data_IF_244212185903
#
_entry.id   IF_244212185903
#
_cell.length_a   1.000
_cell.length_b   1.000
_cell.length_c   1.000
_cell.angle_alpha   90.00
_cell.angle_beta   90.00
_cell.angle_gamma   90.00
#
_symmetry.space_group_name_H-M   'P 1'
#
loop_
_entity.id
_entity.type
_entity.pdbx_description
1 polymer ?
#
# COMPACT_ATOMS: atom_id res chain seq x y z
N UNK A 1 38.62 -54.36 49.67
CA UNK A 1 38.88 -53.13 49.55
C UNK A 1 38.36 -52.75 47.93
N UNK A 2 37.27 -51.93 47.45
CA UNK A 2 36.93 -51.76 46.28
C UNK A 2 37.93 -50.84 45.35
N UNK A 3 38.29 -51.09 43.81
CA UNK A 3 38.68 -50.38 43.19
C UNK A 3 37.81 -49.28 42.93
N UNK A 4 38.74 -48.14 42.45
CA UNK A 4 38.31 -46.93 42.18
C UNK A 4 38.64 -46.70 40.54
N UNK A 5 38.14 -46.79 39.66
CA UNK A 5 38.05 -46.30 38.34
C UNK A 5 37.71 -44.93 37.65
N UNK A 6 38.61 -44.50 36.98
CA UNK A 6 38.33 -42.90 36.62
C UNK A 6 37.56 -42.86 35.64
N UNK A 7 36.82 -42.13 35.61
CA UNK A 7 35.26 -41.76 35.03
C UNK A 7 35.42 -40.58 34.38
N UNK A 8 35.52 -40.63 33.38
CA UNK A 8 36.10 -38.86 32.47
C UNK A 8 34.78 -38.79 31.57
N UNK A 9 34.05 -37.47 32.86
CA UNK A 9 33.06 -36.96 31.77
C UNK A 9 33.19 -36.27 30.37
N UNK A 10 32.70 -36.60 29.35
CA UNK A 10 32.93 -35.78 27.81
C UNK A 10 31.53 -35.05 28.22
N UNK A 11 32.07 -33.86 27.69
CA UNK A 11 30.68 -32.73 27.62
C UNK A 11 30.76 -32.84 26.11
N UNK A 12 29.41 -33.48 25.56
CA UNK A 12 29.38 -33.06 24.33
C UNK A 12 28.26 -31.97 24.32
N UNK A 13 28.92 -30.62 23.69
CA UNK A 13 28.55 -29.83 23.43
C UNK A 13 27.60 -29.92 21.98
N UNK A 14 26.44 -30.70 21.54
CA UNK A 14 25.81 -30.26 19.94
C UNK A 14 25.49 -29.31 19.26
N UNK A 15 26.51 -28.54 19.24
CA UNK A 15 26.45 -27.25 18.41
C UNK A 15 25.26 -27.82 17.27
N UNK A 16 23.83 -27.25 17.69
CA UNK A 16 22.75 -27.52 16.26
C UNK A 16 23.21 -26.04 15.31
N UNK A 17 23.89 -26.05 13.99
CA UNK A 17 24.44 -25.22 12.89
C UNK A 17 22.90 -25.09 12.42
N UNK A 18 22.09 -24.01 13.09
CA UNK A 18 20.92 -23.37 12.24
C UNK A 18 21.29 -23.16 11.14
N UNK A 19 21.50 -23.97 9.79
CA UNK A 19 21.63 -23.58 8.30
C UNK A 19 20.31 -22.56 8.40
N UNK A 20 20.32 -21.27 8.38
CA UNK A 20 19.57 -20.32 7.57
C UNK A 20 19.49 -20.73 6.17
N UNK A 21 18.54 -21.31 5.45
CA UNK A 21 18.46 -20.87 4.17
C UNK A 21 18.16 -19.68 3.81
N UNK A 22 19.05 -18.75 3.29
CA UNK A 22 18.92 -17.87 3.03
C UNK A 22 18.48 -18.34 1.04
N UNK A 23 17.15 -17.52 0.82
CA UNK A 23 16.91 -18.01 -0.02
C UNK A 23 17.80 -17.31 -1.23
N UNK A 24 17.99 -17.24 -1.85
CA UNK A 24 18.41 -16.81 -3.20
C UNK A 24 17.63 -15.41 -3.64
N UNK A 25 18.08 -14.26 -3.70
CA UNK A 25 17.19 -13.06 -4.20
C UNK A 25 16.63 -13.56 -5.13
N UNK A 26 15.47 -13.49 -5.51
CA UNK A 26 14.53 -13.96 -6.64
C UNK A 26 14.58 -13.16 -7.77
N UNK A 27 15.49 -13.46 -8.94
CA UNK A 27 15.52 -12.18 -10.01
C UNK A 27 14.62 -11.37 -10.54
N UNK A 28 14.05 -10.78 -10.29
CA UNK A 28 13.02 -10.38 -11.76
C UNK A 28 13.17 -10.95 -13.42
N UNK A 29 12.89 -11.50 -13.82
CA UNK A 29 12.37 -12.07 -15.24
C UNK A 29 13.37 -10.68 -16.20
N UNK A 30 14.05 -11.07 -17.03
CA UNK A 30 14.61 -10.38 -18.18
C UNK A 30 13.20 -9.51 -18.48
N UNK A 31 13.47 -8.09 -19.39
CA UNK A 31 12.80 -6.90 -20.01
C UNK A 31 12.18 -7.46 -21.33
N UNK A 32 11.06 -8.08 -21.44
CA UNK A 32 10.67 -7.92 -22.77
C UNK A 32 9.66 -7.20 -23.37
N UNK A 33 10.46 -6.97 -24.40
CA UNK A 33 10.46 -5.57 -25.45
C UNK A 33 8.78 -5.74 -26.33
N UNK A 34 7.66 -5.33 -25.81
CA UNK A 34 6.50 -5.27 -26.49
C UNK A 34 6.22 -4.42 -27.67
N UNK A 35 6.70 -3.06 -27.93
CA UNK A 35 7.39 -2.23 -28.65
C UNK A 35 8.28 -1.68 -28.81
N UNK A 36 9.09 -1.59 -29.87
CA UNK A 36 10.45 -0.84 -29.91
C UNK A 36 10.06 0.74 -30.57
N UNK A 37 9.26 0.37 -31.26
CA UNK A 37 8.93 1.66 -31.92
C UNK A 37 8.45 1.25 -33.49
N UNK A 38 8.71 0.42 -33.74
CA UNK A 38 8.66 -0.54 -35.03
C UNK A 38 8.28 -1.82 -35.19
N UNK A 39 7.96 -2.55 -34.29
CA UNK A 39 7.53 -3.96 -34.26
C UNK A 39 6.25 -3.91 -33.14
N UNK A 40 5.30 -4.78 -34.06
CA UNK A 40 3.95 -5.14 -33.38
C UNK A 40 3.53 -6.21 -33.05
N UNK A 41 4.12 -6.95 -33.66
CA UNK A 41 4.36 -8.70 -33.44
C UNK A 41 4.13 -9.18 -31.87
N UNK A 42 3.84 -8.34 -30.55
CA UNK A 42 3.82 -8.59 -29.35
C UNK A 42 2.08 -8.59 -29.25
N UNK A 43 1.16 -7.97 -30.44
CA UNK A 43 -0.09 -6.98 -30.25
C UNK A 43 -0.67 -8.03 -31.51
N UNK A 44 -2.33 -8.13 -31.39
CA UNK A 44 -2.90 -8.20 -32.05
C UNK A 44 -4.34 -7.34 -31.71
N UNK A 45 -5.54 -7.06 -32.40
CA UNK A 45 -6.79 -6.89 -32.33
C UNK A 45 -7.17 -7.16 -30.94
N UNK A 46 -8.27 -6.78 -30.20
CA UNK A 46 -9.56 -7.88 -28.82
C UNK A 46 -9.99 -8.46 -29.75
N UNK A 47 -10.15 -9.79 -29.71
CA UNK A 47 -11.15 -11.10 -30.44
C UNK A 47 -10.55 -11.05 -31.86
N UNK A 48 -9.28 -10.23 -32.64
CA UNK A 48 -9.08 -10.78 -33.48
C UNK A 48 -7.80 -11.68 -33.76
N UNK A 49 -7.28 -12.18 -34.64
CA UNK A 49 -6.28 -12.74 -35.29
C UNK A 49 -5.02 -12.12 -35.37
N UNK A 50 -4.96 -10.70 -35.73
CA UNK A 50 -4.49 -9.79 -36.91
C UNK A 50 -4.15 -8.42 -35.94
N UNK A 51 -3.52 -7.92 -36.45
CA UNK A 51 -3.09 -6.21 -36.25
C UNK A 51 -4.83 -5.43 -36.01
N UNK A 52 -5.03 -4.39 -35.57
CA UNK A 52 -6.05 -3.92 -36.61
C UNK A 52 -5.93 -2.33 -37.09
N UNK A 53 -5.37 -2.62 -38.13
CA UNK A 53 -4.58 -1.11 -38.87
C UNK A 53 -5.53 -0.42 -39.51
N UNK A 54 -7.00 0.10 -39.28
CA UNK A 54 -7.66 0.63 -39.58
C UNK A 54 -8.19 1.25 -38.36
N UNK A 55 -7.53 0.89 -36.89
CA UNK A 55 -7.65 1.63 -36.02
C UNK A 55 -6.15 2.03 -35.09
N UNK A 56 -5.25 1.84 -35.77
CA UNK A 56 -4.29 1.87 -35.02
C UNK A 56 -3.10 1.92 -36.36
N UNK A 57 -1.87 2.82 -36.13
CA UNK A 57 -0.52 2.92 -36.56
C UNK A 57 0.24 2.70 -36.10
N UNK A 58 1.55 2.77 -36.97
CA UNK A 58 2.67 3.19 -36.34
C UNK A 58 3.33 4.52 -36.90
N UNK A 59 3.57 5.61 -36.41
CA UNK A 59 4.39 6.85 -37.08
C UNK A 59 5.02 7.45 -35.44
N UNK A 60 6.58 7.72 -36.55
CA UNK A 60 7.80 8.23 -35.95
C UNK A 60 8.05 7.58 -34.71
N UNK A 61 8.02 6.32 -34.15
CA UNK A 61 8.41 5.34 -33.66
C UNK A 61 7.63 5.17 -32.28
N UNK A 62 6.16 5.59 -32.86
CA UNK A 62 4.96 5.59 -31.71
C UNK A 62 4.22 4.80 -32.28
N UNK A 63 3.30 3.99 -31.31
CA UNK A 63 2.12 3.26 -31.26
C UNK A 63 1.26 4.46 -31.45
N UNK A 64 0.30 4.07 -32.06
CA UNK A 64 -0.70 5.56 -32.41
C UNK A 64 -2.02 4.98 -32.53
N UNK A 65 -3.53 5.93 -31.49
CA UNK A 65 -4.95 5.43 -32.02
C UNK A 65 -5.10 6.31 -33.48
N UNK A 66 -5.70 6.00 -34.64
CA UNK A 66 -6.60 6.79 -35.36
C UNK A 66 -8.10 7.50 -35.19
N UNK A 67 -7.98 8.28 -34.83
CA UNK A 67 -9.38 8.96 -34.21
C UNK A 67 -10.68 8.28 -34.74
N UNK A 68 -10.42 8.86 -36.31
CA UNK A 68 -11.84 8.89 -37.43
C UNK A 68 -11.72 6.89 -37.83
N UNK A 69 -10.85 6.66 -36.74
CA UNK A 69 -10.20 4.98 -37.24
C UNK A 69 -11.64 3.64 -37.00
N UNK A 70 -11.59 2.62 -37.18
CA UNK A 70 -12.05 1.35 -36.57
C UNK A 70 -11.56 1.38 -35.17
N UNK A 71 -12.70 1.62 -33.95
CA UNK A 71 -12.28 1.48 -32.96
C UNK A 71 -11.98 -0.08 -32.26
N UNK A 72 -11.50 -0.77 -31.81
CA UNK A 72 -10.70 -1.60 -31.70
C UNK A 72 -9.22 -1.68 -30.64
N UNK A 73 -9.32 -2.56 -29.75
CA UNK A 73 -8.71 -2.02 -28.18
C UNK A 73 -7.52 -3.34 -28.80
N UNK A 74 -6.32 -2.89 -28.65
CA UNK A 74 -5.25 -3.77 -28.55
C UNK A 74 -4.43 -4.40 -27.47
N UNK A 75 -4.64 -5.98 -27.79
CA UNK A 75 -4.74 -6.82 -26.56
C UNK A 75 -2.83 -7.55 -27.26
N UNK A 76 -1.76 -8.02 -25.69
CA UNK A 76 -1.10 -8.07 -26.15
C UNK A 76 -1.14 -9.92 -26.70
N UNK A 77 -0.77 -11.02 -27.17
CA UNK A 77 -0.56 -11.87 -27.33
C UNK A 77 -0.60 -13.24 -26.34
N UNK A 78 0.70 -12.89 -25.66
CA UNK A 78 0.64 -13.29 -24.53
C UNK A 78 -0.16 -12.78 -23.00
N UNK A 79 0.18 -13.93 -22.76
CA UNK A 79 -0.63 -13.23 -21.00
C UNK A 79 0.27 -13.43 -19.82
N UNK A 80 0.15 -12.43 -18.89
CA UNK A 80 1.08 -12.54 -17.64
C UNK A 80 0.33 -12.87 -16.04
N UNK A 81 0.61 -12.93 -15.55
CA UNK A 81 -0.01 -13.15 -14.38
C UNK A 81 0.56 -11.94 -13.45
N UNK A 82 2.14 -12.23 -13.01
CA UNK A 82 3.03 -11.46 -11.72
C UNK A 82 3.62 -10.65 -12.93
N UNK A 83 3.81 -8.88 -13.03
CA UNK A 83 4.40 -8.63 -13.88
C UNK A 83 4.84 -6.75 -13.64
N UNK A 84 5.84 -6.53 -14.40
CA UNK A 84 5.89 -5.39 -14.48
C UNK A 84 5.47 -4.37 -15.41
N UNK A 85 5.52 -3.53 -15.93
CA UNK A 85 4.90 -3.04 -17.07
C UNK A 85 5.09 -1.86 -16.96
N UNK A 86 6.10 -1.38 -17.94
CA UNK A 86 6.84 0.18 -18.19
C UNK A 86 5.88 0.43 -19.38
N UNK A 87 5.30 1.76 -19.65
CA UNK A 87 5.39 2.16 -20.92
C UNK A 87 5.52 4.00 -20.65
N UNK A 88 5.31 4.23 -21.96
CA UNK A 88 5.13 5.99 -21.96
C UNK A 88 4.00 6.52 -22.53
N UNK A 89 3.39 7.54 -22.56
CA UNK A 89 2.19 8.14 -23.33
C UNK A 89 2.07 9.05 -23.26
N UNK A 90 1.64 9.66 -24.62
CA UNK A 90 0.73 11.23 -24.50
C UNK A 90 -0.56 11.08 -25.08
N UNK A 91 -1.55 12.24 -24.92
CA UNK A 91 -2.69 12.40 -24.98
C UNK A 91 -2.68 13.23 -25.68
N UNK A 92 -4.21 13.83 -26.44
CA UNK A 92 -3.87 14.78 -27.26
C UNK A 92 -5.43 16.01 -26.04
N UNK A 93 -5.51 16.94 -26.19
CA UNK A 93 -6.56 17.62 -25.77
C UNK A 93 -7.94 17.07 -25.53
N UNK A 94 -8.50 16.80 -24.53
CA UNK A 94 -9.87 16.34 -24.24
C UNK A 94 -9.85 14.70 -24.27
N UNK A 95 -8.68 13.90 -24.78
CA UNK A 95 -8.32 12.74 -25.00
C UNK A 95 -8.77 12.01 -23.81
N UNK A 96 -9.53 10.73 -23.85
CA UNK A 96 -9.74 9.35 -22.63
C UNK A 96 -8.78 7.86 -23.51
N UNK A 97 -8.34 7.27 -22.87
CA UNK A 97 -7.58 6.07 -22.90
C UNK A 97 -7.22 5.10 -22.00
N UNK A 98 -6.92 4.42 -22.19
CA UNK A 98 -6.31 2.79 -20.69
C UNK A 98 -5.54 1.86 -21.06
N UNK A 99 -4.83 1.76 -19.83
CA UNK A 99 -4.31 0.71 -19.83
C UNK A 99 -4.95 -0.56 -18.90
N UNK A 100 -5.69 -1.50 -19.41
CA UNK A 100 -6.58 -2.81 -18.91
C UNK A 100 -5.36 -3.75 -18.75
N UNK A 101 -5.50 -4.66 -17.56
CA UNK A 101 -4.84 -5.94 -17.50
C UNK A 101 -5.48 -7.22 -16.93
N UNK A 102 -5.01 -8.03 -16.57
CA UNK A 102 -5.73 -9.37 -16.12
C UNK A 102 -6.91 -9.86 -16.59
N UNK A 103 -7.33 -8.75 -18.59
CA UNK A 103 -8.37 -9.56 -19.15
C UNK A 103 -7.88 -10.56 -20.13
N UNK A 104 -9.69 -11.34 -20.40
CA UNK A 104 -9.58 -12.27 -20.95
C UNK A 104 -11.27 -11.93 -22.03
N UNK A 105 -10.81 -12.93 -23.08
CA UNK A 105 -11.83 -12.24 -24.11
C UNK A 105 -12.64 -13.00 -23.74
N UNK A 106 -13.42 -13.73 -23.11
CA UNK A 106 -14.55 -14.03 -22.71
C UNK A 106 -15.84 -13.27 -22.86
N UNK A 107 -15.75 -11.70 -22.99
CA UNK A 107 -16.64 -10.81 -23.28
C UNK A 107 -16.61 -9.62 -24.44
N UNK A 108 -17.54 -8.68 -24.98
CA UNK A 108 -17.14 -8.00 -25.76
C UNK A 108 -15.88 -6.53 -25.10
N UNK A 109 -15.64 -6.45 -24.45
CA UNK A 109 -15.57 -5.57 -24.03
C UNK A 109 -13.99 -5.92 -23.03
N UNK A 110 -12.71 -5.73 -23.08
CA UNK A 110 -11.76 -5.74 -22.33
C UNK A 110 -12.13 -5.55 -20.64
N UNK A 111 -12.80 -4.42 -20.59
CA UNK A 111 -13.28 -3.78 -19.21
C UNK A 111 -13.99 -4.57 -18.25
N UNK A 112 -14.88 -5.23 -19.33
CA UNK A 112 -15.58 -6.12 -17.90
C UNK A 112 -14.98 -7.25 -17.18
N UNK A 113 -13.92 -7.66 -17.51
CA UNK A 113 -13.15 -8.47 -17.08
C UNK A 113 -11.64 -8.07 -16.35
N UNK A 114 -10.94 -7.42 -16.93
CA UNK A 114 -9.76 -6.57 -16.74
C UNK A 114 -10.21 -5.24 -15.79
N UNK A 115 -9.10 -4.95 -14.33
CA UNK A 115 -9.13 -3.52 -14.34
C UNK A 115 -8.24 -2.33 -15.10
N UNK A 116 -8.19 -0.96 -14.45
CA UNK A 116 -7.90 -0.72 -15.80
C UNK A 116 -6.77 0.73 -15.20
N UNK A 117 -5.42 1.13 -15.59
CA UNK A 117 -4.91 2.23 -15.78
C UNK A 117 -5.17 3.34 -16.23
N UNK A 118 -6.08 4.41 -15.96
CA UNK A 118 -6.59 5.31 -16.35
C UNK A 118 -5.32 6.60 -17.17
N UNK A 119 -5.96 6.36 -18.27
CA UNK A 119 -5.03 7.73 -19.59
C UNK A 119 -6.14 8.67 -19.76
N UNK A 120 -5.51 9.62 -19.40
CA UNK A 120 -6.45 11.22 -19.77
C UNK A 120 -6.07 12.14 -19.90
N UNK A 121 -6.55 13.67 -20.62
CA UNK A 121 -6.19 14.95 -20.48
C UNK A 121 -7.34 15.22 -19.20
N UNK A 122 -6.73 15.23 -17.76
CA UNK A 122 -7.38 15.93 -16.60
C UNK A 122 -7.93 17.20 -16.98
N UNK A 123 -7.43 17.74 -17.75
CA UNK A 123 -8.12 19.72 -17.56
C UNK A 123 -8.95 19.27 -18.48
N UNK A 124 -9.30 18.73 -19.86
CA UNK A 124 -10.50 19.19 -20.47
C UNK A 124 -11.51 17.98 -20.30
N UNK A 125 -11.21 16.99 -20.52
CA UNK A 125 -12.30 15.56 -20.52
C UNK A 125 -12.74 15.51 -18.56
N UNK A 126 -14.33 15.06 -19.40
CA UNK A 126 -14.75 15.40 -18.17
C UNK A 126 -14.97 14.28 -16.88
N UNK A 127 -14.08 13.00 -17.57
CA UNK A 127 -13.87 12.20 -16.69
C UNK A 127 -12.53 13.16 -15.56
N UNK A 128 -11.88 13.84 -15.70
CA UNK A 128 -10.50 14.33 -15.18
C UNK A 128 -11.53 14.92 -13.70
N UNK A 129 -12.77 15.61 -14.19
CA UNK A 129 -13.36 16.58 -12.91
C UNK A 129 -13.64 15.27 -11.44
N UNK A 130 -13.50 14.02 -11.88
CA UNK A 130 -13.77 13.30 -11.14
C UNK A 130 -12.40 12.13 -10.62
N UNK A 131 -11.69 12.65 -9.20
CA UNK A 131 -10.48 11.71 -9.16
C UNK A 131 -10.57 10.52 -9.58
N UNK A 132 -11.59 9.43 -9.40
CA UNK A 132 -11.66 7.98 -9.74
C UNK A 132 -11.55 7.37 -11.11
N UNK A 133 -12.04 8.48 -11.55
CA UNK A 133 -11.73 8.54 -13.14
C UNK A 133 -10.62 9.63 -13.88
N UNK A 134 -10.04 9.99 -13.20
CA UNK A 134 -8.30 10.78 -13.76
C UNK A 134 -7.18 9.83 -13.82
N UNK A 135 -6.32 10.51 -14.87
CA UNK A 135 -5.37 9.91 -15.19
C UNK A 135 -4.50 8.96 -13.80
N UNK A 136 -4.21 8.08 -14.25
CA UNK A 136 -3.02 7.37 -13.42
C UNK A 136 -3.94 6.41 -12.00
N UNK A 137 -5.09 6.94 -11.91
CA UNK A 137 -6.17 6.11 -11.28
C UNK A 137 -6.71 4.98 -11.33
N UNK A 138 -6.49 3.92 -10.46
CA UNK A 138 -7.06 2.73 -10.79
C UNK A 138 -9.00 2.88 -11.02
N UNK A 139 -9.57 2.99 -12.85
CA UNK A 139 -10.57 3.76 -12.95
C UNK A 139 -11.65 2.95 -12.32
N UNK A 140 -12.42 4.14 -11.46
CA UNK A 140 -13.94 4.09 -10.98
C UNK A 140 -13.76 3.18 -9.38
N UNK A 141 -12.07 2.63 -9.19
CA UNK A 141 -12.42 2.42 -7.44
C UNK A 141 -11.25 2.79 -6.88
N UNK A 142 -9.97 3.11 -7.11
CA UNK A 142 -9.13 4.04 -6.49
C UNK A 142 -8.03 4.96 -7.02
N UNK A 143 -8.71 6.22 -6.74
CA UNK A 143 -7.80 7.81 -6.96
C UNK A 143 -6.88 7.61 -6.77
N UNK A 144 -5.92 8.79 -7.84
CA UNK A 144 -4.63 8.15 -7.87
C UNK A 144 -4.00 9.81 -6.96
N UNK A 145 -3.32 9.63 -6.16
CA UNK A 145 -2.93 10.33 -5.06
C UNK A 145 -1.20 11.14 -4.89
N UNK A 146 -1.43 12.19 -5.65
CA UNK A 146 -0.02 13.14 -5.32
C UNK A 146 0.66 13.11 -6.78
N UNK A 147 -0.02 12.70 -7.80
CA UNK A 147 0.04 12.40 -9.15
C UNK A 147 0.83 13.63 -9.29
N UNK A 148 1.57 13.98 -10.02
CA UNK A 148 2.48 14.81 -11.32
C UNK A 148 1.85 14.46 -12.84
N UNK A 149 1.33 15.23 -13.65
CA UNK A 149 1.06 14.90 -15.17
C UNK A 149 2.39 15.89 -15.67
N UNK A 150 2.60 15.49 -16.99
CA UNK A 150 3.29 16.52 -17.80
C UNK A 150 2.04 16.67 -18.82
N UNK A 151 2.55 18.54 -19.07
CA UNK A 151 1.53 18.98 -20.14
C UNK A 151 0.63 18.28 -20.96
N UNK A 152 -0.23 18.62 -21.18
CA UNK A 152 -0.98 17.78 -22.70
C UNK A 152 -0.34 18.08 -24.03
N UNK A 153 0.18 16.88 -24.52
CA UNK A 153 1.09 16.57 -25.59
C UNK A 153 2.71 16.37 -25.21
N UNK A 154 2.95 16.57 -24.09
CA UNK A 154 4.10 15.73 -23.52
C UNK A 154 4.37 14.33 -22.83
N UNK A 155 5.25 13.44 -22.85
CA UNK A 155 5.20 12.32 -22.47
C UNK A 155 4.95 11.90 -20.96
N UNK A 156 4.16 11.21 -20.49
CA UNK A 156 4.13 11.06 -19.15
C UNK A 156 4.84 9.33 -19.02
N UNK A 157 5.58 9.13 -18.16
CA UNK A 157 6.26 7.38 -17.90
C UNK A 157 5.19 7.76 -16.91
N UNK A 158 4.76 6.16 -17.13
CA UNK A 158 3.88 5.08 -16.00
C UNK A 158 4.64 3.95 -15.99
N UNK A 159 4.37 3.37 -14.85
CA UNK A 159 4.20 1.74 -14.53
C UNK A 159 3.02 0.89 -14.02
N UNK A 160 3.14 -0.37 -14.27
CA UNK A 160 2.00 -0.83 -13.41
C UNK A 160 2.78 -2.22 -12.89
N UNK A 161 2.72 -2.63 -11.46
CA UNK A 161 3.05 -3.33 -10.79
C UNK A 161 2.24 -4.54 -10.03
N UNK A 162 2.23 -5.57 -10.38
CA UNK A 162 1.53 -6.56 -10.03
C UNK A 162 1.96 -7.82 -9.48
N UNK A 163 2.28 -7.65 -8.24
CA UNK A 163 2.73 -9.05 -7.89
C UNK A 163 2.47 -10.19 -6.86
N UNK A 164 1.63 -11.05 -7.24
CA UNK A 164 0.40 -11.69 -6.67
C UNK A 164 -0.36 -10.77 -6.70
N UNK A 165 -1.28 -10.52 -5.11
CA UNK A 165 -2.49 -9.38 -5.36
C UNK A 165 -2.21 -8.40 -4.97
N UNK A 166 -0.18 -7.75 -4.76
CA UNK A 166 -0.13 -6.78 -4.52
C UNK A 166 -0.03 -5.44 -5.48
N UNK A 167 -1.21 -4.71 -6.49
CA UNK A 167 -0.73 -3.63 -6.92
C UNK A 167 -0.32 -2.57 -6.85
N UNK A 168 0.46 -1.55 -7.95
CA UNK A 168 0.38 -0.08 -8.14
C UNK A 168 0.66 0.22 -9.38
N UNK A 169 0.56 1.42 -8.92
CA UNK A 169 0.34 2.42 -10.33
C UNK A 169 0.99 3.62 -9.67
N UNK A 170 1.99 3.65 -10.75
CA UNK A 170 3.53 4.95 -10.64
C UNK A 170 2.78 5.36 -12.02
N UNK A 171 3.26 6.94 -11.78
CA UNK A 171 2.90 8.16 -12.87
C UNK A 171 4.09 9.04 -12.58
N UNK A 172 4.90 9.52 -13.56
CA UNK A 172 6.05 10.23 -13.19
C UNK A 172 7.31 10.32 -12.27
N UNK A 173 7.85 8.28 -11.82
CA UNK A 173 7.74 8.38 -10.54
C UNK A 173 7.64 8.31 -9.40
N UNK A 174 6.34 8.51 -9.18
CA UNK A 174 5.33 8.97 -8.35
C UNK A 174 4.40 7.41 -7.83
N UNK A 175 4.61 6.72 -6.70
CA UNK A 175 3.25 5.60 -6.53
C UNK A 175 2.15 6.36 -5.91
N UNK A 176 1.29 6.53 -7.51
CA UNK A 176 -0.27 7.31 -7.00
C UNK A 176 -1.26 6.34 -6.73
N UNK A 177 -1.09 5.36 -6.89
CA UNK A 177 -2.53 4.25 -6.87
C UNK A 177 -1.32 2.71 -6.16
N UNK A 178 -1.93 2.24 -4.64
CA UNK A 178 -1.31 1.09 -4.34
C UNK A 178 -2.72 0.40 -3.77
N UNK A 179 -3.06 -0.88 -3.92
CA UNK A 179 -3.85 -1.68 -3.13
C UNK A 179 -3.62 -3.17 -3.02
N UNK A 180 -4.10 -4.08 -2.01
CA UNK A 180 -4.30 -5.30 -2.15
C UNK A 180 -5.79 -5.88 -3.07
N UNK A 181 -5.45 -6.39 -4.54
CA UNK A 181 -6.45 -6.50 -4.98
C UNK A 181 -7.56 -7.63 -4.03
N UNK A 182 -7.18 -8.60 -3.70
CA UNK A 182 -8.35 -9.22 -2.93
C UNK A 182 -8.64 -8.94 -1.52
N UNK A 183 -8.00 -7.45 -0.97
CA UNK A 183 -8.92 -7.08 0.39
C UNK A 183 -9.92 -6.92 0.35
N UNK A 184 -10.21 -6.32 1.47
CA UNK A 184 -12.27 -6.09 1.71
C UNK A 184 -12.15 -4.87 1.24
N UNK A 185 -10.90 -3.97 1.51
CA UNK A 185 -11.23 -2.39 0.86
C UNK A 185 -11.79 -2.56 -0.96
N UNK A 186 -10.98 -3.23 -1.73
CA UNK A 186 -11.17 -3.29 -3.16
C UNK A 186 -12.29 -4.18 -3.24
N UNK A 187 -12.63 -5.09 -2.87
CA UNK A 187 -13.81 -5.73 -2.63
C UNK A 187 -15.04 -4.84 -3.03
N UNK A 188 -15.09 -4.45 -1.66
CA UNK A 188 -16.26 -3.19 -1.43
C UNK A 188 -16.48 -2.27 -2.59
N UNK A 189 -15.32 -2.10 -2.76
CA UNK A 189 -15.12 -0.94 -4.02
C UNK A 189 -15.96 -1.16 -5.10
N UNK A 190 -15.62 -2.58 -5.96
CA UNK A 190 -15.94 -3.12 -6.62
C UNK A 190 -17.61 -3.50 -6.73
N UNK A 191 -17.93 -3.70 -5.33
CA UNK A 191 -19.27 -4.05 -5.43
C UNK A 191 -19.99 -2.62 -5.51
N UNK A 192 -19.73 -1.43 -4.81
CA UNK A 192 -20.23 -0.28 -4.83
C UNK A 192 -20.11 0.83 -6.44
N UNK A 193 -19.08 0.09 -7.15
CA UNK A 193 -18.30 0.50 -8.43
C UNK A 193 -19.58 0.04 -9.50
N UNK A 194 -19.81 0.83 -10.94
CA UNK A 194 -20.35 0.43 -12.33
C UNK A 194 -19.94 -1.04 -12.58
N UNK A 195 -18.96 -1.54 -12.00
CA UNK A 195 -18.18 -3.05 -12.15
C UNK A 195 -19.26 -4.45 -11.52
N UNK A 196 -20.18 -3.61 -10.36
CA UNK A 196 -20.85 -5.07 -9.60
C UNK A 196 -21.66 -5.92 -10.19
N UNK A 197 -22.03 -5.65 -11.65
CA UNK A 197 -22.91 -6.87 -12.68
C UNK A 197 -21.98 -7.22 -13.37
N UNK A 198 -20.87 -7.02 -13.38
CA UNK A 198 -19.82 -7.68 -14.23
C UNK A 198 -19.19 -8.64 -13.63
N UNK A 199 -19.43 -10.38 -13.10
CA UNK A 199 -19.35 -11.10 -11.94
C UNK A 199 -17.84 -11.64 -12.56
N UNK A 200 -17.52 -11.68 -14.04
CA UNK A 200 -16.40 -12.07 -14.46
C UNK A 200 -15.42 -11.11 -13.99
N UNK A 201 -15.13 -9.50 -13.66
CA UNK A 201 -14.29 -8.48 -13.37
C UNK A 201 -13.10 -8.83 -12.58
N UNK A 202 -12.26 -8.93 -12.07
CA UNK A 202 -10.90 -8.53 -11.44
C UNK A 202 -11.11 -10.29 -10.86
N UNK A 203 -11.24 -11.43 -11.81
CA UNK A 203 -11.47 -12.89 -10.99
C UNK A 203 -10.21 -13.87 -11.55
N UNK A 204 -9.34 -13.10 -12.70
CA UNK A 204 -8.50 -13.81 -13.33
C UNK A 204 -6.93 -13.38 -12.45
N UNK A 205 -6.02 -14.45 -12.47
CA UNK A 205 -5.04 -14.48 -11.57
C UNK A 205 -4.03 -13.86 -13.16
N UNK A 206 -4.37 -14.51 -14.21
CA UNK A 206 -3.71 -14.47 -15.45
C UNK A 206 -4.12 -14.05 -16.50
N UNK A 207 -4.07 -13.21 -17.22
CA UNK A 207 -4.20 -12.37 -18.74
C UNK A 207 -4.05 -11.80 -19.05
N UNK A 208 -4.45 -11.12 -20.10
CA UNK A 208 -4.13 -10.28 -21.12
C UNK A 208 -3.73 -8.75 -20.59
N UNK A 209 -2.79 -7.73 -21.14
CA UNK A 209 -2.45 -6.15 -21.12
C UNK A 209 -3.21 -5.74 -22.67
N UNK A 210 -4.03 -4.57 -22.39
CA UNK A 210 -4.71 -4.31 -23.49
C UNK A 210 -4.12 -2.43 -23.45
N UNK A 211 -4.24 -2.07 -24.27
CA UNK A 211 -3.96 -0.98 -24.76
C UNK A 211 -5.41 0.08 -25.53
N UNK A 212 -6.19 0.43 -24.95
CA UNK A 212 -7.73 1.19 -24.98
C UNK A 212 -7.54 1.88 -26.26
N UNK A 213 -8.54 2.32 -27.50
CA UNK A 213 -8.86 2.80 -28.10
C UNK A 213 -10.13 3.43 -27.78
N UNK A 214 -9.91 4.47 -27.57
CA UNK A 214 -11.50 5.13 -27.18
C UNK A 214 -11.81 6.64 -28.35
N UNK A 215 -11.94 6.26 -29.12
CA UNK A 215 -12.05 7.58 -30.34
C UNK A 215 -11.24 8.40 -30.61
N UNK A 216 -10.19 8.29 -29.48
CA UNK A 216 -9.19 9.70 -29.31
C UNK A 216 -7.87 9.43 -30.03
N UNK A 217 -6.81 10.45 -30.34
CA UNK A 217 -5.73 10.14 -30.55
C UNK A 217 -5.24 10.14 -29.22
N UNK A 218 -4.30 9.09 -28.86
CA UNK A 218 -3.51 9.02 -28.16
C UNK A 218 -2.08 8.07 -28.41
N UNK A 219 -0.65 7.98 -27.54
CA UNK A 219 0.39 7.57 -28.65
C UNK A 219 0.89 6.79 -27.34
N UNK A 220 1.26 5.51 -27.37
CA UNK A 220 2.35 4.43 -26.97
C UNK A 220 3.99 4.93 -27.43
N UNK A 221 4.91 4.66 -26.73
CA UNK A 221 6.18 3.87 -26.39
C UNK A 221 6.84 3.65 -25.60
N UNK A 222 8.14 2.69 -26.02
CA UNK A 222 8.99 1.96 -24.99
C UNK A 222 8.02 1.11 -23.99
N UNK A 223 7.22 0.09 -24.89
CA UNK A 223 6.19 -0.56 -24.08
C UNK A 223 7.45 -1.93 -23.74
N UNK A 224 7.15 -1.98 -22.37
CA UNK A 224 8.31 -3.03 -21.68
C UNK A 224 7.53 -3.92 -20.69
N UNK A 225 7.23 -4.84 -20.46
CA UNK A 225 7.18 -5.91 -19.75
C UNK A 225 8.12 -6.99 -18.75
N UNK A 226 8.28 -7.19 -17.65
CA UNK A 226 9.05 -8.10 -17.44
C UNK A 226 7.90 -9.03 -16.58
N UNK A 227 8.26 -10.36 -16.10
CA UNK A 227 7.47 -11.25 -15.28
C UNK A 227 8.25 -10.97 -14.06
N UNK A 228 7.57 -11.00 -12.87
CA UNK A 228 8.07 -11.12 -11.88
C UNK A 228 8.08 -12.05 -11.33
N UNK A 229 8.66 -12.64 -10.44
CA UNK A 229 8.59 -14.28 -9.56
C UNK A 229 7.54 -14.03 -8.80
N UNK A 230 6.96 -15.13 -8.60
CA UNK A 230 5.65 -15.35 -7.71
C UNK A 230 5.61 -14.89 -6.71
N UNK A 231 5.18 -13.85 -5.98
CA UNK A 231 5.80 -13.68 -4.69
C UNK A 231 5.55 -14.78 -3.59
N UNK A 232 6.66 -14.72 -2.41
CA UNK A 232 6.74 -15.37 -1.57
C UNK A 232 5.49 -15.15 -0.40
N UNK A 233 4.21 -15.59 -0.61
CA UNK A 233 2.95 -15.35 0.36
C UNK A 233 3.59 -16.00 1.90
N UNK A 234 4.13 -14.95 2.75
CA UNK A 234 4.11 -15.41 3.50
C UNK A 234 2.62 -16.13 4.54
N UNK A 235 2.92 -16.83 5.04
CA UNK A 235 1.99 -17.70 5.71
C UNK A 235 1.32 -16.84 6.81
N UNK A 236 0.22 -16.82 6.47
CA UNK A 236 -0.36 -16.19 7.74
C UNK A 236 0.23 -16.67 9.27
N UNK A 237 -0.21 -16.15 10.38
CA UNK A 237 -0.51 -16.38 11.73
C UNK A 237 -1.77 -17.57 11.51
N UNK A 238 -1.65 -19.10 12.19
CA UNK A 238 -2.84 -19.33 12.40
C UNK A 238 -3.94 -19.04 13.26
N UNK A 239 -3.49 -18.23 14.23
CA UNK A 239 -4.02 -17.27 15.49
C UNK A 239 -3.62 -16.08 15.54
N UNK A 240 -4.49 -15.25 15.56
CA UNK A 240 -4.46 -13.71 16.07
C UNK A 240 -3.42 -14.07 17.38
N UNK A 241 -2.49 -12.66 17.27
CA UNK A 241 -1.03 -12.43 17.43
C UNK A 241 -0.10 -12.82 17.13
N UNK A 242 0.22 -13.75 16.53
CA UNK A 242 1.33 -14.51 15.77
C UNK A 242 1.74 -14.21 14.56
N UNK A 243 3.30 -14.74 14.40
CA UNK A 243 3.99 -14.30 13.23
C UNK A 243 4.42 -15.64 12.89
N UNK A 244 4.40 -15.93 11.51
CA UNK A 244 4.28 -17.10 11.63
C UNK A 244 5.88 -17.41 11.38
N UNK A 245 6.96 -19.21 10.94
CA UNK A 245 8.23 -18.92 11.08
C UNK A 245 8.86 -18.14 10.10
N UNK A 246 8.36 -18.28 8.79
CA UNK A 246 8.40 -17.69 7.75
C UNK A 246 8.14 -15.96 7.61
N UNK A 247 7.73 -15.88 8.06
CA UNK A 247 7.53 -13.89 8.31
C UNK A 247 8.46 -13.63 9.70
N UNK A 248 8.66 -14.08 10.58
CA UNK A 248 9.99 -14.32 11.19
C UNK A 248 11.06 -13.73 10.97
N UNK A 249 11.54 -15.12 9.72
CA UNK A 249 12.74 -14.61 8.89
C UNK A 249 12.82 -14.01 7.79
N UNK A 250 11.42 -13.44 7.55
CA UNK A 250 11.67 -12.39 7.11
C UNK A 250 11.37 -10.98 7.47
N UNK A 251 11.85 -10.95 8.98
CA UNK A 251 12.06 -9.49 9.29
C UNK A 251 10.90 -9.34 10.51
N UNK A 252 9.73 -9.74 10.42
CA UNK A 252 8.69 -9.75 11.40
C UNK A 252 8.38 -9.61 12.92
N UNK A 253 8.42 -8.80 13.66
CA UNK A 253 7.84 -9.54 15.18
C UNK A 253 7.03 -8.73 15.13
N UNK A 254 6.15 -9.57 16.57
CA UNK A 254 5.21 -8.86 16.99
C UNK A 254 5.79 -7.91 18.33
N UNK A 255 4.65 -6.75 18.09
CA UNK A 255 4.46 -6.48 19.25
C UNK A 255 3.79 -6.34 20.61
N UNK A 256 2.73 -7.16 20.21
CA UNK A 256 1.66 -8.02 21.20
C UNK A 256 2.02 -9.17 20.80
N UNK A 257 1.04 -10.50 21.41
CA UNK A 257 1.50 -11.76 21.53
C UNK A 257 0.30 -11.88 22.29
N UNK A 258 -0.86 -11.19 22.66
CA UNK A 258 -1.74 -11.95 23.21
C UNK A 258 -1.81 -11.63 24.50
N UNK A 259 -1.12 -11.81 25.22
CA UNK A 259 -0.82 -12.26 26.82
C UNK A 259 -0.18 -11.48 27.55
N UNK A 260 1.09 -10.66 27.33
CA UNK A 260 1.35 -10.01 27.52
C UNK A 260 2.18 -8.51 27.28
N UNK A 261 2.33 -7.31 28.34
CA UNK A 261 3.08 -6.17 27.56
C UNK A 261 4.20 -5.60 27.26
N UNK A 262 4.83 -6.94 27.15
CA UNK A 262 6.25 -6.85 27.44
C UNK A 262 6.95 -5.74 26.37
N UNK A 263 6.50 -5.70 25.61
CA UNK A 263 6.86 -4.21 24.08
C UNK A 263 6.71 -3.23 24.46
N UNK A 264 5.76 -3.01 25.49
CA UNK A 264 5.37 -1.55 25.89
C UNK A 264 5.24 -1.27 27.31
N UNK A 265 5.33 0.18 27.33
CA UNK A 265 5.25 0.62 28.74
C UNK A 265 4.74 2.15 28.58
N UNK A 266 4.21 2.64 29.29
CA UNK A 266 3.53 3.76 29.36
C UNK A 266 4.53 4.86 28.58
N UNK A 267 4.21 6.23 28.03
CA UNK A 267 4.80 7.21 28.06
C UNK A 267 5.44 8.27 29.00
N UNK A 268 6.85 8.25 29.29
CA UNK A 268 7.44 8.83 30.19
C UNK A 268 7.43 8.19 31.32
N UNK A 269 7.26 6.38 31.43
CA UNK A 269 7.20 5.49 32.41
C UNK A 269 7.95 5.18 32.43
N UNK A 270 8.56 4.04 32.97
CA UNK A 270 9.05 2.47 33.03
C UNK A 270 8.79 0.89 32.78
N UNK A 271 7.50 1.37 33.52
CA UNK A 271 6.36 0.04 33.47
C UNK A 271 5.31 0.54 32.47
N UNK A 272 4.17 -0.26 32.02
CA UNK A 272 3.57 -0.66 31.63
C UNK A 272 2.09 0.35 32.62
N UNK A 273 1.07 0.44 32.36
CA UNK A 273 0.03 1.07 33.21
C UNK A 273 -0.28 0.55 33.82
N UNK A 274 -0.66 0.46 35.12
CA UNK A 274 -1.75 -0.59 35.93
C UNK A 274 -3.12 -0.41 35.98
N UNK A 275 -3.57 0.90 35.37
CA UNK A 275 -4.67 0.76 35.10
C UNK A 275 -5.22 1.80 33.70
N UNK A 276 -6.29 1.11 33.42
CA UNK A 276 -7.07 1.81 31.76
C UNK A 276 -6.56 1.09 30.61
N UNK A 277 -5.47 0.70 30.73
CA UNK A 277 -5.36 -0.75 29.59
C UNK A 277 -5.22 -2.11 30.08
N UNK A 278 -6.27 -3.02 29.41
CA UNK A 278 -6.20 -4.50 30.15
C UNK A 278 -6.11 -5.54 29.02
N UNK A 279 -5.64 -6.46 29.09
CA UNK A 279 -6.00 -7.35 28.06
C UNK A 279 -7.03 -8.14 27.92
N UNK A 280 -7.60 -8.44 27.25
CA UNK A 280 -8.77 -9.32 27.16
C UNK A 280 -9.27 -9.50 25.77
N UNK A 281 -9.71 -10.61 25.23
CA UNK A 281 -10.06 -11.01 24.04
C UNK A 281 -9.09 -11.02 23.03
N UNK A 282 -7.89 -11.24 23.19
CA UNK A 282 -6.64 -11.15 22.43
C UNK A 282 -6.48 -9.94 21.60
N UNK A 283 -6.89 -9.02 22.84
CA UNK A 283 -7.00 -7.34 22.28
C UNK A 283 -5.85 -7.09 23.43
N UNK A 284 -5.03 -5.76 22.56
CA UNK A 284 -4.89 -4.66 24.09
C UNK A 284 -5.58 -3.64 24.02
N UNK A 285 -6.52 -3.58 25.09
CA UNK A 285 -7.59 -2.44 25.44
C UNK A 285 -7.64 -1.83 25.84
N UNK A 286 -7.90 -0.52 25.12
CA UNK A 286 -7.68 0.72 26.15
C UNK A 286 -9.39 0.62 26.85
N UNK A 287 -9.96 0.60 28.02
CA UNK A 287 -11.58 0.77 29.20
C UNK A 287 -11.71 1.88 28.76
N UNK A 288 -13.06 2.12 28.49
CA UNK A 288 -13.78 3.81 28.81
C UNK A 288 -13.41 4.28 30.16
N UNK A 289 -13.00 5.63 29.87
CA UNK A 289 -12.49 6.42 30.97
C UNK A 289 -11.63 6.00 31.77
N UNK A 290 -10.81 4.62 31.48
CA UNK A 290 -9.71 4.21 32.65
C UNK A 290 -8.80 4.73 32.79
N UNK A 291 -8.15 5.63 31.92
CA UNK A 291 -6.93 6.80 31.93
C UNK A 291 -5.39 5.95 31.81
N UNK A 292 -4.71 5.69 32.62
CA UNK A 292 -3.20 5.31 32.67
C UNK A 292 -2.63 5.89 31.18
N UNK A 293 -3.09 6.49 30.39
CA UNK A 293 -2.36 7.47 29.64
C UNK A 293 -1.61 6.52 28.65
N UNK A 294 -0.81 7.33 27.55
CA UNK A 294 -0.07 6.57 26.25
C UNK A 294 0.79 5.64 26.51
N UNK A 295 0.33 4.75 25.78
CA UNK A 295 1.55 3.40 25.77
C UNK A 295 2.85 3.87 24.12
N UNK A 296 3.75 3.08 25.04
CA UNK A 296 4.47 3.54 23.88
C UNK A 296 6.11 2.11 23.49
N UNK A 297 6.15 1.42 22.50
CA UNK A 297 7.12 0.36 22.59
C UNK A 297 8.32 0.75 22.97
N UNK A 298 8.82 -0.22 23.86
CA UNK A 298 10.00 0.48 24.41
C UNK A 298 11.41 0.41 23.40
N UNK A 299 11.10 -0.17 22.19
CA UNK A 299 11.91 0.31 21.06
C UNK A 299 11.92 1.25 20.30
N UNK A 300 12.88 2.12 20.18
CA UNK A 300 12.18 2.99 18.54
C UNK A 300 12.72 2.79 17.28
N UNK A 301 12.06 2.96 16.37
CA UNK A 301 12.09 2.64 14.41
C UNK A 301 12.15 3.99 14.17
N UNK A 302 12.79 3.56 12.49
CA UNK A 302 13.26 5.06 11.72
C UNK A 302 12.87 4.95 10.24
N UNK A 303 12.94 3.32 9.88
CA UNK A 303 12.16 2.88 9.18
C UNK A 303 11.50 1.52 9.29
N UNK A 304 10.16 1.66 8.69
CA UNK A 304 9.66 0.59 9.17
C UNK A 304 8.20 0.07 8.10
N UNK A 305 7.97 -1.01 8.64
CA UNK A 305 6.44 -1.24 7.80
C UNK A 305 5.72 -1.94 9.19
N UNK A 306 5.04 -1.32 9.97
CA UNK A 306 3.98 -1.65 10.95
C UNK A 306 2.35 -1.79 10.17
N UNK A 307 2.29 -3.27 10.98
CA UNK A 307 0.59 -3.62 10.72
C UNK A 307 -0.06 -3.73 12.25
N UNK A 308 -1.33 -3.68 12.21
CA UNK A 308 -2.26 -3.75 13.19
C UNK A 308 -3.33 -4.03 12.96
N UNK A 309 -4.79 -4.46 13.53
CA UNK A 309 -5.80 -4.53 13.10
C UNK A 309 -6.28 -3.63 14.74
N UNK A 310 -7.50 -2.77 14.54
CA UNK A 310 -8.13 -2.16 15.16
C UNK A 310 -9.81 -1.63 15.28
N UNK A 311 -10.88 -1.92 16.41
CA UNK A 311 -11.99 -1.56 16.26
C UNK A 311 -12.45 -0.60 17.43
N UNK A 312 -13.07 -0.13 17.32
CA UNK A 312 -13.47 1.50 18.34
C UNK A 312 -15.18 1.05 18.68
N UNK A 313 -14.98 1.51 20.11
CA UNK A 313 -16.80 1.52 19.89
C UNK A 313 -17.43 2.89 19.36
N UNK A 314 -18.67 2.65 19.77
CA UNK A 314 -19.68 3.85 19.06
C UNK A 314 -19.08 5.23 19.78
N UNK A 315 -18.88 6.61 18.76
CA UNK A 315 -18.45 7.61 19.05
C UNK A 315 -16.51 7.70 19.70
N UNK A 316 -16.04 6.94 19.76
CA UNK A 316 -14.77 6.64 20.32
C UNK A 316 -13.32 7.12 19.56
N UNK A 317 -12.64 7.85 20.27
CA UNK A 317 -11.33 8.27 19.66
C UNK A 317 -9.88 7.60 20.20
N UNK A 318 -9.00 7.41 19.58
CA UNK A 318 -7.69 6.69 19.47
C UNK A 318 -6.95 7.12 18.59
N UNK A 319 -5.58 6.99 18.40
CA UNK A 319 -4.65 7.24 17.40
C UNK A 319 -3.62 5.83 17.64
N UNK A 320 -2.82 5.97 16.51
CA UNK A 320 -1.32 5.29 16.36
C UNK A 320 -0.51 6.42 16.04
N UNK A 321 0.41 6.95 16.57
CA UNK A 321 1.60 7.85 16.63
C UNK A 321 3.01 6.60 16.31
N UNK A 322 3.27 7.13 15.62
CA UNK A 322 4.71 7.11 15.21
C UNK A 322 5.85 8.59 15.21
N UNK A 323 7.02 7.84 15.28
CA UNK A 323 8.58 9.08 15.59
C UNK A 323 8.16 9.88 16.66
N UNK A 324 7.50 9.26 17.70
CA UNK A 324 7.40 9.84 19.10
C UNK A 324 8.92 9.72 19.76
N UNK A 325 9.00 11.25 20.48
CA UNK A 325 10.06 11.37 21.13
C UNK A 325 9.93 11.94 22.52
N UNK A 326 10.12 11.26 23.55
CA UNK A 326 10.07 11.42 25.03
C UNK A 326 10.64 13.21 25.13
N UNK A 327 11.53 13.62 24.83
CA UNK A 327 12.22 14.88 25.05
C UNK A 327 11.52 15.73 24.56
N UNK A 328 10.49 15.52 24.42
CA UNK A 328 9.05 16.49 23.84
C UNK A 328 8.51 16.85 24.97
N UNK A 329 7.73 18.00 25.23
CA UNK A 329 6.98 18.31 26.46
C UNK A 329 5.30 17.36 26.12
N UNK A 330 5.16 16.67 25.02
CA UNK A 330 4.34 15.48 25.61
C UNK A 330 3.83 14.63 24.11
N UNK A 331 3.70 13.59 24.07
CA UNK A 331 3.44 12.35 23.30
C UNK A 331 2.94 12.90 21.84
N UNK A 332 3.87 14.05 21.44
CA UNK A 332 3.64 14.79 20.07
C UNK A 332 4.42 13.90 18.79
N UNK A 333 3.93 12.97 18.07
CA UNK A 333 4.31 12.29 16.70
C UNK A 333 3.45 12.68 16.21
N UNK A 334 3.55 11.88 14.48
CA UNK A 334 3.03 11.42 13.64
C UNK A 334 1.72 10.67 13.99
N UNK A 335 0.85 11.03 13.50
CA UNK A 335 -0.68 10.35 14.27
C UNK A 335 -1.12 9.84 12.98
N UNK A 336 -1.65 8.01 12.81
CA UNK A 336 -2.56 7.55 12.42
C UNK A 336 -3.92 7.67 12.83
N UNK A 337 -4.71 8.57 12.87
CA UNK A 337 -5.84 8.50 13.48
C UNK A 337 -6.87 7.15 13.66
N UNK A 338 -7.61 7.01 14.81
CA UNK A 338 -8.55 6.03 15.11
C UNK A 338 -9.41 6.24 15.63
N UNK A 339 -10.55 6.43 14.68
CA UNK A 339 -11.91 7.54 15.76
C UNK A 339 -13.06 6.69 14.53
N UNK A 340 -14.41 6.81 15.59
CA UNK A 340 -15.53 6.81 14.78
C UNK A 340 -15.95 8.27 13.97
N UNK A 341 -15.50 7.92 12.19
CA UNK A 341 -15.75 9.04 11.66
C UNK A 341 -17.30 9.47 11.74
N UNK A 342 -18.42 8.89 11.99
CA UNK A 342 -20.00 9.45 11.68
C UNK A 342 -20.13 9.72 13.07
N UNK A 343 -19.33 10.16 14.59
CA UNK A 343 -20.10 10.23 15.78
C UNK A 343 -19.16 10.79 16.53
N UNK A 344 -17.63 10.84 16.70
CA UNK A 344 -16.94 11.69 17.37
C UNK A 344 -17.01 13.54 16.88
N UNK A 345 -17.22 14.07 17.72
CA UNK A 345 -17.23 15.51 17.30
C UNK A 345 -15.51 16.13 16.87
N UNK A 346 -14.54 15.38 16.83
CA UNK A 346 -12.88 15.51 16.46
C UNK A 346 -13.02 15.21 15.02
N UNK A 347 -13.87 13.75 14.36
CA UNK A 347 -13.78 13.50 13.24
C UNK A 347 -15.21 14.17 11.78
N UNK A 348 -16.20 14.98 13.10
CA UNK A 348 -16.82 15.83 12.31
C UNK A 348 -16.20 17.30 12.15
N UNK A 349 -14.91 17.77 12.48
CA UNK A 349 -14.44 18.82 11.88
C UNK A 349 -14.07 18.91 10.40
N UNK A 350 -14.05 17.79 9.80
CA UNK A 350 -13.50 17.36 8.92
C UNK A 350 -12.30 16.53 8.19
N UNK A 351 -12.07 16.09 6.87
CA UNK A 351 -10.92 15.11 6.59
C UNK A 351 -10.09 15.09 7.24
N UNK A 352 -9.40 15.86 7.68
CA UNK A 352 -7.80 15.59 8.49
C UNK A 352 -7.78 15.33 9.93
N UNK A 353 -9.16 15.54 10.44
CA UNK A 353 -9.51 14.76 11.72
C UNK A 353 -10.04 13.35 11.91
N UNK A 354 -10.45 12.50 10.88
CA UNK A 354 -11.01 11.48 10.78
C UNK A 354 -10.20 10.03 10.34
N UNK A 355 -10.60 8.97 10.57
CA UNK A 355 -9.59 8.14 10.47
C UNK A 355 -8.91 7.89 9.11
N UNK A 356 -7.34 7.22 9.71
CA UNK A 356 -6.21 7.26 8.56
C UNK A 356 -5.57 8.41 8.10
N UNK A 357 -5.96 9.81 8.69
CA UNK A 357 -5.71 10.84 8.23
C UNK A 357 -4.34 10.61 8.73
N UNK A 358 -3.33 11.71 8.28
CA UNK A 358 -2.13 12.20 9.38
C UNK A 358 -2.59 13.07 9.93
N UNK A 359 -2.55 13.12 11.45
CA UNK A 359 -4.28 14.14 11.55
C UNK A 359 -3.96 15.52 11.85
N UNK A 360 -4.62 16.30 11.67
CA UNK A 360 -4.65 18.06 11.00
C UNK A 360 -3.23 18.44 10.26
N UNK A 361 -2.97 17.04 9.37
CA UNK A 361 -1.78 17.45 8.85
C UNK A 361 -2.12 17.33 7.31
N UNK A 362 -2.90 16.35 6.73
CA UNK A 362 -3.63 15.41 5.59
C UNK A 362 -4.33 14.64 6.03
N UNK A 363 -5.26 14.83 4.67
CA UNK A 363 -7.09 13.80 5.01
C UNK A 363 -6.64 12.50 4.18
N UNK A 364 -7.25 11.50 4.69
CA UNK A 364 -6.82 9.70 3.89
C UNK A 364 -7.71 10.08 2.77
N UNK A 365 -7.79 9.75 1.76
CA UNK A 365 -8.43 9.14 0.45
C UNK A 365 -8.87 7.73 0.17
N UNK A 366 -9.84 7.64 -0.45
CA UNK A 366 -9.71 6.03 -0.58
C UNK A 366 -10.42 5.52 0.38
N UNK A 367 -11.13 5.76 1.60
CA UNK A 367 -11.03 5.24 2.25
C UNK A 367 -12.36 3.93 2.72
N UNK A 368 -12.63 3.03 2.67
CA UNK A 368 -13.18 1.90 3.13
C UNK A 368 -13.10 1.32 4.27
N UNK A 369 -13.87 1.69 5.35
CA UNK A 369 -14.02 1.25 7.14
C UNK A 369 -15.22 0.33 6.50
N UNK A 370 -14.68 -0.83 7.75
CA UNK A 370 -16.04 -1.74 8.41
C UNK A 370 -16.70 -0.32 9.45
N UNK A 371 -17.88 -1.02 9.79
CA UNK A 371 -18.90 -0.63 10.85
C UNK A 371 -18.26 -0.60 11.87
N UNK A 372 -18.90 0.13 13.00
CA UNK A 372 -17.89 0.55 14.02
C UNK A 372 -18.45 -0.53 14.90
N UNK A 373 -17.00 -1.01 15.84
CA UNK A 373 -17.36 -2.79 16.53
C UNK A 373 -16.72 -3.67 15.82
N UNK A 374 -16.40 -3.37 14.18
CA UNK A 374 -15.74 -4.25 13.90
C UNK A 374 -14.13 -4.21 13.16
N UNK A 375 -13.28 -5.12 13.52
CA UNK A 375 -11.55 -4.90 13.36
C UNK A 375 -11.35 -4.60 11.84
N UNK A 376 -10.88 -3.31 11.95
CA UNK A 376 -10.26 -3.13 10.81
C UNK A 376 -8.59 -3.52 10.33
N UNK A 377 -8.17 -3.22 9.12
CA UNK A 377 -6.66 -3.62 9.22
C UNK A 377 -5.76 -2.74 8.58
N UNK A 378 -5.03 -2.02 9.18
CA UNK A 378 -4.10 -0.67 8.76
C UNK A 378 -2.61 -0.82 8.87
N UNK A 379 -2.11 -0.38 8.19
CA UNK A 379 -0.86 -0.23 8.43
C UNK A 379 0.27 0.79 8.15
N UNK A 380 1.16 0.89 8.39
CA UNK A 380 1.97 2.18 8.62
C UNK A 380 3.48 1.71 7.83
N UNK A 381 3.32 2.34 6.45
CA UNK A 381 4.79 2.29 5.76
C UNK A 381 5.77 3.17 5.99
N UNK A 382 6.71 3.12 6.06
CA UNK A 382 8.50 4.05 6.50
C UNK A 382 9.30 3.64 5.49
N UNK A 383 9.29 3.65 4.50
CA UNK A 383 10.66 3.53 3.42
C UNK A 383 11.02 4.62 2.88
N UNK A 384 12.71 4.78 2.78
CA UNK A 384 13.72 6.16 3.12
C UNK A 384 12.67 7.64 3.25
N UNK A 385 12.17 8.46 2.28
CA UNK A 385 11.60 9.61 2.87
C UNK A 385 10.04 9.28 2.74
N UNK A 386 9.16 8.13 2.39
CA UNK A 386 8.27 7.71 1.47
C UNK A 386 7.51 7.48 3.11
N UNK A 387 6.05 8.35 3.36
CA UNK A 387 5.46 7.39 3.82
C UNK A 387 4.05 7.17 3.66
N UNK A 388 3.07 5.73 3.92
CA UNK A 388 1.92 5.29 3.25
C UNK A 388 1.48 5.05 4.40
N UNK A 389 0.30 5.55 4.71
CA UNK A 389 -0.55 4.47 5.25
C UNK A 389 -2.02 3.71 4.67
N UNK A 390 -2.33 2.51 5.07
CA UNK A 390 -3.36 2.02 4.53
C UNK A 390 -4.09 1.61 5.25
N UNK A 391 -5.50 0.87 4.65
CA UNK A 391 -6.82 1.21 5.04
C UNK A 391 -7.22 -0.24 4.40
N UNK A 392 -7.63 -1.46 5.17
CA UNK A 392 -8.67 -2.12 4.69
C UNK A 392 -7.92 -3.04 3.42
N UNK A 393 -6.54 -2.73 3.16
CA UNK A 393 -5.63 -3.09 1.72
C UNK A 393 -5.32 -2.26 1.18
N UNK A 394 -6.25 -0.88 1.22
CA UNK A 394 -5.98 0.26 0.41
C UNK A 394 -5.00 1.36 0.21
N UNK A 395 -4.17 1.80 -0.20
CA UNK A 395 -3.13 2.62 0.12
C UNK A 395 -4.28 3.90 0.29
N UNK A 396 -4.24 4.44 1.32
CA UNK A 396 -5.54 5.94 1.67
C UNK A 396 -4.67 7.04 1.99
N UNK A 397 -3.10 6.94 2.52
CA UNK A 397 -2.63 8.15 1.94
C UNK A 397 -1.01 8.02 1.57
N UNK A 398 -0.28 9.04 0.66
CA UNK A 398 1.29 8.90 0.67
C UNK A 398 1.55 9.92 0.47
N UNK A 399 2.68 10.27 1.13
CA UNK A 399 3.72 11.87 1.39
C UNK A 399 5.10 11.35 0.95
N UNK A 400 5.80 12.87 1.36
CA UNK A 400 7.65 12.57 0.89
C UNK A 400 7.48 13.21 2.52
N UNK A 401 8.26 12.90 3.20
CA UNK A 401 8.79 13.54 4.62
C UNK A 401 10.08 14.38 4.22
N UNK A 402 9.61 15.37 4.80
CA UNK A 402 10.56 16.28 4.62
C UNK A 402 10.20 16.98 3.32
N UNK A 403 9.39 16.60 2.49
CA UNK A 403 8.89 17.82 1.34
C UNK A 403 8.39 18.96 1.30
N UNK A 404 8.04 19.94 0.66
CA UNK A 404 7.92 21.21 0.64
C UNK A 404 6.52 21.37 0.95
N UNK A 405 5.26 20.51 0.23
CA UNK A 405 4.19 19.76 0.07
C UNK A 405 3.83 19.44 1.71
N UNK A 406 4.45 18.69 2.52
CA UNK A 406 4.65 18.21 4.04
C UNK A 406 5.01 19.80 4.67
N UNK A 407 5.97 20.43 4.33
CA UNK A 407 6.42 21.26 5.71
C UNK A 407 5.32 22.38 5.16
N UNK A 408 5.14 22.78 4.11
CA UNK A 408 3.39 23.73 3.89
C UNK A 408 2.51 23.53 4.92
N UNK A 409 1.94 21.96 4.90
CA UNK A 409 0.92 21.21 4.98
C UNK A 409 0.94 21.41 7.02
N UNK A 410 2.25 21.21 7.32
CA UNK A 410 2.71 21.27 8.74
C UNK A 410 2.62 22.59 9.21
N UNK A 411 3.22 23.97 8.39
CA UNK A 411 2.81 25.29 8.59
C UNK A 411 1.54 26.13 9.01
N UNK A 412 0.42 25.16 8.66
CA UNK A 412 -0.95 25.84 8.51
C UNK A 412 -1.91 24.84 9.64
N UNK A 413 -0.76 23.50 10.63
CA UNK A 413 -1.09 22.80 11.86
C UNK A 413 -1.30 23.29 12.74
N UNK A 414 -1.80 22.18 13.81
CA UNK A 414 -1.28 22.57 15.38
C UNK A 414 0.22 22.53 15.74
N UNK A 415 0.63 21.54 14.60
CA UNK A 415 2.53 21.31 15.18
C UNK A 415 3.15 22.51 14.22
N UNK A 416 2.84 23.18 13.95
CA UNK A 416 3.66 24.49 13.48
C UNK A 416 4.85 24.84 14.27
N UNK A 417 5.34 24.96 15.17
CA UNK A 417 6.08 25.35 16.25
C UNK A 417 7.06 23.48 16.72
N UNK A 418 6.72 22.74 16.41
CA UNK A 418 7.27 21.28 16.81
C UNK A 418 8.62 20.93 16.14
N UNK A 419 9.65 20.99 16.88
CA UNK A 419 11.07 21.02 16.45
C UNK A 419 10.69 19.73 15.05
N UNK A 420 11.19 19.61 14.30
CA UNK A 420 11.58 18.77 12.97
C UNK A 420 9.89 17.83 12.53
N UNK A 421 8.76 18.20 13.08
CA UNK A 421 7.86 17.74 12.59
C UNK A 421 7.67 17.58 11.27
N UNK A 422 7.11 16.54 10.80
CA UNK A 422 7.14 16.55 9.07
C UNK A 422 8.40 15.80 8.47
N UNK A 423 9.59 15.55 9.27
CA UNK A 423 10.81 15.13 8.79
C UNK A 423 10.67 13.45 9.46
N UNK A 424 11.52 12.66 8.57
CA UNK A 424 11.81 11.12 9.48
C UNK A 424 12.62 11.56 10.28
N UNK A 425 12.68 10.68 11.36
CA UNK A 425 13.50 10.35 12.15
C UNK A 425 13.38 9.24 13.02
N UNK A 426 14.08 8.47 14.50
CA UNK A 426 13.49 8.08 14.94
C UNK A 426 13.20 7.89 16.65
N UNK A 427 11.57 7.40 15.87
CA UNK A 427 11.34 7.58 17.60
C UNK A 427 10.10 5.79 17.83
N UNK A 428 9.25 5.99 19.07
CA UNK A 428 8.51 5.22 19.34
C UNK A 428 7.62 5.37 18.50
N UNK A 429 6.71 3.70 18.50
CA UNK A 429 5.29 4.06 18.23
C UNK A 429 4.46 3.98 18.99
N UNK A 430 3.57 4.60 19.28
CA UNK A 430 2.54 4.52 20.68
C UNK A 430 0.97 4.70 20.15
N UNK A 431 0.58 3.86 21.13
CA UNK A 431 -1.17 3.79 21.13
C UNK A 431 -1.40 4.85 22.43
N UNK A 432 -2.54 5.47 21.71
CA UNK A 432 -3.15 6.75 22.21
C UNK A 432 -4.52 6.36 23.24
N UNK A 433 -4.13 6.47 24.55
CA UNK A 433 -5.07 6.87 25.60
C UNK A 433 -5.93 8.53 25.01
N UNK A 434 -7.53 8.34 24.96
CA UNK A 434 -7.96 9.52 24.77
C UNK A 434 -9.39 8.76 25.46
N UNK A 435 -9.36 8.86 26.52
CA UNK A 435 -10.45 8.27 27.49
C UNK A 435 -11.68 7.17 26.77
N UNK A 436 -11.56 6.75 25.18
CA UNK A 436 -12.48 6.25 25.01
C UNK A 436 -12.02 4.38 24.62
N UNK A 437 -12.76 3.68 24.79
CA UNK A 437 -12.66 2.30 24.31
C UNK A 437 -12.47 2.06 22.92
N UNK A 438 -11.04 1.23 23.00
CA UNK A 438 -10.66 0.55 21.76
C UNK A 438 -9.82 -0.07 21.92
N UNK A 439 -9.52 -1.31 21.14
CA UNK A 439 -8.68 -2.68 20.61
C UNK A 439 -8.35 -2.71 20.12
N UNK A 440 -7.11 -3.48 20.21
CA UNK A 440 -5.89 -3.39 19.31
C UNK A 440 -5.42 -4.88 19.29
N UNK A 441 -5.29 -5.59 17.75
CA UNK A 441 -4.52 -6.94 18.21
C UNK A 441 -3.56 -6.84 16.78
N UNK A 442 -2.87 -8.04 16.73
CA UNK A 442 -2.49 -8.61 15.32
C UNK A 442 -0.90 -7.15 15.78
N UNK A 443 -0.61 -6.38 16.44
CA UNK A 443 0.05 -5.71 16.24
C UNK A 443 2.03 -6.23 15.84
N UNK A 444 2.52 -6.02 14.84
CA UNK A 444 3.53 -6.44 13.89
C UNK A 444 3.90 -5.58 13.16
N UNK A 445 5.38 -5.71 13.33
CA UNK A 445 6.44 -4.48 12.96
C UNK A 445 7.60 -5.37 12.00
N UNK A 446 7.91 -5.07 10.97
CA UNK A 446 9.22 -5.39 10.45
C UNK A 446 9.91 -4.04 10.27
N UNK A 447 11.20 -3.90 10.45
CA UNK A 447 12.49 -3.01 10.47
C UNK A 447 12.54 -3.08 9.00
N UNK A 448 12.86 -1.80 8.24
CA UNK A 448 12.93 -1.90 6.54
C UNK A 448 14.48 -1.17 6.91
N UNK A 449 15.69 -1.68 6.14
CA UNK A 449 16.78 -1.44 6.28
C UNK A 449 17.84 -2.19 6.68
N UNK A 450 18.62 -2.76 6.73
CA UNK A 450 19.62 -3.19 7.41
C UNK A 450 20.70 -2.08 8.64
N UNK A 451 20.48 -2.94 10.00
CA UNK A 451 21.85 -2.53 10.41
C UNK A 451 22.89 -3.24 9.67
N UNK A 452 23.88 -2.64 9.20
CA UNK A 452 25.48 -3.12 9.52
C UNK A 452 25.62 -2.36 10.66
N UNK A 453 25.70 -3.32 11.90
CA UNK A 453 26.57 -2.92 12.92
C UNK A 453 27.79 -3.14 11.74
N UNK A 454 28.94 -2.17 11.14
CA UNK A 454 30.30 -1.82 10.94
C UNK A 454 30.77 -2.51 12.25
N UNK A 455 31.21 -3.62 12.30
CA UNK A 455 32.44 -3.40 13.74
C UNK A 455 33.56 -2.51 13.47
N UNK A 456 33.49 -1.54 14.52
CA UNK A 456 34.38 -0.42 14.42
C UNK A 456 35.84 -1.49 14.62
N UNK A 457 36.67 -1.24 13.63
CA UNK A 457 38.48 -1.97 13.62
C UNK A 457 38.92 -1.93 15.20
#
# INVERSE_FOLDING_TARGET
MSMISKRRIKNTFAALLGIAFILPPVQAGEWEVLFDGQDIASFRGYQMDTFPKDGWTIKDGTLRTIADGKVVDLITKKQYRDFELIFEWKVTPGANSGVMYRVDESKNSPWHTGPEYQILDDSKHNDGKNPLTSAGSLYALVSAQNKTLEPVGDYNRSRIVLNGNSLEHWLNGSKVVACDIDSYGVATLVKESKFSPHKGFLKKQTGHIVFQHHHDEVWFKSIKVRELPEPVVLPEGKRVNTVSKEQRNAGWRNLFNGKNTNQWRGFKKEAFPQKGWIIENDCIKHVSQGGGGDIITKQKYGQFDFQWEWKVAPAANSGVKYFIMEERGGAIGHEYQVIDDSKHPDALRGPKWQTAAFYDVFPAKNRVLKPVGSFNNSRVLIKAEQAEHWLNGVMVLNYTLGSQRVLDAVATSKFKKVDRFGYRHQGHILLQDHSDEVHYRNLRIKRLGKGKKKKQP
#
